data_IF_112598996077
#
_entry.id   IF_112598996077
#
_cell.length_a   1.000
_cell.length_b   1.000
_cell.length_c   1.000
_cell.angle_alpha   90.00
_cell.angle_beta   90.00
_cell.angle_gamma   90.00
#
_symmetry.space_group_name_H-M   'P 1'
#
loop_
_entity.id
_entity.type
_entity.pdbx_description
1 polymer ?
#
# COMPACT_ATOMS: atom_id res chain seq x y z
N UNK A 1 6.04 14.67 -0.65
CA UNK A 1 5.42 13.46 -0.38
C UNK A 1 3.87 13.95 0.14
N UNK A 2 2.86 13.13 0.13
CA UNK A 2 1.23 13.59 -0.07
C UNK A 2 0.69 13.52 0.97
N UNK A 3 1.40 12.41 1.80
CA UNK A 3 0.20 12.12 2.79
C UNK A 3 1.23 12.53 4.16
N UNK A 4 0.92 12.89 5.20
CA UNK A 4 1.81 13.09 6.25
C UNK A 4 2.04 12.11 6.96
N UNK A 5 2.26 10.64 7.11
CA UNK A 5 2.77 9.76 7.67
C UNK A 5 3.35 9.68 9.04
N UNK A 6 3.98 10.46 9.08
CA UNK A 6 4.82 10.82 10.09
C UNK A 6 3.58 11.42 11.21
N UNK A 7 3.23 11.89 11.17
CA UNK A 7 1.46 12.06 12.21
C UNK A 7 0.72 11.18 12.20
N UNK A 8 0.43 9.77 11.71
CA UNK A 8 -0.52 9.14 12.30
C UNK A 8 -0.02 8.14 13.16
N UNK A 9 -0.99 8.08 13.99
CA UNK A 9 -1.00 7.34 15.49
C UNK A 9 -1.20 5.67 15.05
N UNK A 10 -2.25 5.46 13.96
CA UNK A 10 -1.98 4.06 13.66
C UNK A 10 -0.70 3.66 13.14
N UNK A 11 0.00 2.17 13.41
CA UNK A 11 1.14 2.48 13.18
C UNK A 11 0.44 1.21 11.73
N UNK A 12 1.63 1.48 11.27
CA UNK A 12 1.91 1.37 9.52
C UNK A 12 2.92 0.32 8.99
N UNK A 13 3.28 -0.67 7.94
CA UNK A 13 4.21 -0.75 7.28
C UNK A 13 3.98 -0.97 5.86
N UNK A 14 5.14 -0.69 4.93
CA UNK A 14 5.30 -0.27 3.62
C UNK A 14 5.85 -2.26 3.08
N UNK A 15 5.52 -1.96 1.86
CA UNK A 15 5.52 -3.16 0.93
C UNK A 15 6.16 -2.69 -0.47
N UNK A 16 7.25 -2.62 -0.69
CA UNK A 16 7.43 -2.24 -2.01
C UNK A 16 8.27 -3.14 -2.56
N UNK A 17 9.00 -3.42 -4.10
CA UNK A 17 9.61 -4.18 -4.49
C UNK A 17 9.00 -3.71 -5.87
N UNK A 18 9.14 -4.76 -6.85
CA UNK A 18 9.05 -4.52 -8.71
C UNK A 18 7.56 -4.74 -8.72
N UNK A 19 7.01 -4.48 -10.17
CA UNK A 19 5.63 -5.25 -10.30
C UNK A 19 5.56 -6.47 -10.69
N UNK A 20 4.57 -7.26 -10.43
CA UNK A 20 4.43 -8.60 -10.32
C UNK A 20 5.22 -9.58 -9.45
N UNK A 21 5.85 -9.20 -8.66
CA UNK A 21 6.63 -10.29 -7.58
C UNK A 21 5.59 -10.73 -6.17
N UNK A 22 4.70 -10.51 -6.21
CA UNK A 22 3.94 -10.91 -5.32
C UNK A 22 2.98 -10.46 -3.97
N UNK A 23 3.36 -9.39 -4.23
CA UNK A 23 3.30 -8.14 -3.17
C UNK A 23 1.93 -8.21 -2.67
N UNK A 24 0.63 -7.75 -3.62
CA UNK A 24 -0.18 -7.88 -3.45
C UNK A 24 -1.13 -9.39 -2.97
N UNK A 25 -0.59 -10.41 -3.70
CA UNK A 25 -0.88 -11.70 -2.88
C UNK A 25 -0.36 -11.96 -1.09
N UNK A 26 0.76 -11.53 -1.20
CA UNK A 26 1.39 -11.62 0.39
C UNK A 26 0.49 -10.62 0.86
N UNK A 27 0.00 -9.15 0.89
CA UNK A 27 -1.20 -8.12 1.33
C UNK A 27 -2.41 -9.35 1.86
N UNK A 28 -2.87 -9.76 0.55
CA UNK A 28 -4.36 -10.36 0.57
C UNK A 28 -4.33 -11.50 1.56
N UNK A 29 -3.23 -12.25 1.97
CA UNK A 29 -3.43 -13.34 2.88
C UNK A 29 -2.83 -12.33 4.24
N UNK A 30 -2.06 -11.68 4.18
CA UNK A 30 -1.69 -10.98 5.79
C UNK A 30 -3.19 -10.03 6.32
N UNK A 31 -4.26 -9.40 5.50
CA UNK A 31 -5.32 -8.54 5.53
C UNK A 31 -6.14 -9.98 6.00
N UNK A 32 -5.96 -11.25 5.37
CA UNK A 32 -7.33 -12.04 5.79
C UNK A 32 -7.13 -12.61 7.38
N UNK A 33 -5.74 -12.80 7.10
CA UNK A 33 -5.13 -13.10 8.57
C UNK A 33 -5.65 -12.43 9.87
N UNK A 34 -5.40 -11.16 9.97
CA UNK A 34 -5.75 -9.91 10.82
C UNK A 34 -7.42 -9.91 11.09
N UNK A 35 -8.15 -10.23 9.65
CA UNK A 35 -9.22 -10.37 9.74
C UNK A 35 -10.10 -11.36 10.74
N UNK A 36 -9.38 -12.28 10.96
CA UNK A 36 -9.41 -13.90 11.34
C UNK A 36 -9.33 -13.26 12.62
N UNK A 37 -8.51 -12.27 13.47
CA UNK A 37 -7.91 -11.91 14.51
C UNK A 37 -8.84 -10.98 14.96
N UNK A 38 -9.67 -10.34 14.24
CA UNK A 38 -10.44 -9.64 14.30
C UNK A 38 -10.00 -7.70 14.35
N UNK A 39 -8.78 -7.76 13.69
CA UNK A 39 -7.79 -6.54 13.53
C UNK A 39 -8.40 -6.10 12.37
N UNK A 40 -9.04 -4.38 12.33
CA UNK A 40 -9.33 -3.89 11.54
C UNK A 40 -7.92 -3.15 10.90
N UNK A 41 -8.18 -3.34 9.50
CA UNK A 41 -6.77 -3.54 8.50
C UNK A 41 -7.39 -2.38 7.43
N UNK A 42 -5.90 -1.44 7.44
CA UNK A 42 -6.31 -0.02 6.55
C UNK A 42 -5.10 -0.69 5.36
N UNK A 43 -5.85 -0.85 4.21
CA UNK A 43 -4.96 -1.25 2.93
C UNK A 43 -5.00 0.69 1.94
N UNK A 44 -3.99 0.75 1.77
CA UNK A 44 -3.26 1.79 0.80
C UNK A 44 -2.71 1.71 0.03
N UNK A 45 -2.63 1.82 -1.11
CA UNK A 45 -1.70 1.95 -2.91
C UNK A 45 -1.30 3.49 -2.98
N UNK A 46 -0.51 3.35 -3.21
CA UNK A 46 0.59 4.45 -3.48
C UNK A 46 1.11 4.22 -5.03
N UNK A 47 -0.03 4.77 -5.93
CA UNK A 47 0.44 4.07 -7.55
C UNK A 47 0.52 5.11 -8.37
N UNK A 48 2.32 5.17 -8.74
CA UNK A 48 2.59 6.41 -9.55
C UNK A 48 2.19 6.60 -10.74
N UNK A 49 1.24 5.67 -11.55
CA UNK A 49 0.23 5.48 -12.53
C UNK A 49 -0.96 6.68 -12.20
N UNK A 50 -1.36 7.23 -13.30
CA UNK A 50 -2.55 7.10 -13.22
C UNK A 50 -3.69 6.01 -12.80
N UNK A 51 -4.75 6.21 -11.76
CA UNK A 51 -5.61 4.94 -11.75
C UNK A 51 -7.17 5.41 -12.06
N UNK A 52 -8.06 5.12 -12.73
CA UNK A 52 -9.38 5.40 -13.06
C UNK A 52 -10.46 4.30 -12.17
N UNK A 53 -11.14 5.05 -11.02
CA UNK A 53 -12.15 4.44 -10.50
C UNK A 53 -13.18 4.08 -11.45
N UNK A 54 -13.63 5.22 -12.25
CA UNK A 54 -14.54 5.67 -12.62
C UNK A 54 -15.26 5.21 -14.46
N UNK A 55 -16.06 4.95 -14.86
CA UNK A 55 -16.35 4.64 -16.49
C UNK A 55 -16.71 6.01 -16.64
N UNK A 56 -15.66 6.13 -17.99
CA UNK A 56 -16.29 7.30 -19.07
C UNK A 56 -18.32 6.95 -19.25
N UNK A 57 -18.41 8.53 -19.42
CA UNK A 57 -19.94 8.29 -19.60
C UNK A 57 -21.21 8.00 -18.38
N UNK A 58 -20.36 7.67 -16.78
CA UNK A 58 -21.45 7.31 -15.74
C UNK A 58 -21.93 8.77 -15.04
N UNK A 59 -22.63 8.83 -14.31
CA UNK A 59 -23.29 10.00 -14.08
C UNK A 59 -21.88 10.78 -13.10
N UNK A 60 -21.00 9.96 -12.32
CA UNK A 60 -20.19 10.45 -11.65
C UNK A 60 -19.05 11.12 -12.19
N UNK A 61 -18.57 10.55 -13.41
CA UNK A 61 -17.80 11.06 -14.22
C UNK A 61 -17.74 12.29 -15.02
N UNK A 62 -19.33 12.10 -15.28
CA UNK A 62 -19.57 13.77 -15.58
C UNK A 62 -19.84 14.75 -14.45
N UNK A 63 -20.27 14.42 -13.09
CA UNK A 63 -19.90 15.58 -12.24
C UNK A 63 -18.37 15.92 -12.16
N UNK A 64 -17.36 15.18 -12.43
CA UNK A 64 -16.12 15.43 -12.22
C UNK A 64 -15.78 16.32 -13.90
N UNK A 65 -16.14 16.10 -14.75
CA UNK A 65 -16.04 16.54 -15.65
C UNK A 65 -16.74 18.07 -15.98
N UNK A 66 -17.61 18.62 -15.10
CA UNK A 66 -18.64 20.02 -14.92
C UNK A 66 -17.57 20.40 -13.85
N UNK A 67 -16.64 19.68 -12.92
CA UNK A 67 -15.79 20.61 -11.95
C UNK A 67 -15.99 20.11 -10.68
N UNK A 68 -16.81 19.09 -10.22
CA UNK A 68 -17.53 18.46 -8.72
C UNK A 68 -15.79 18.33 -8.35
N UNK A 69 -15.50 18.82 -6.85
CA UNK A 69 -14.68 18.51 -6.64
C UNK A 69 -14.30 17.52 -6.07
N UNK A 70 -15.02 17.20 -5.14
CA UNK A 70 -15.34 15.49 -4.16
C UNK A 70 -16.80 15.19 -4.82
N UNK A 71 -17.02 13.67 -5.27
CA UNK A 71 -18.04 13.05 -5.57
C UNK A 71 -18.14 11.70 -4.23
N UNK A 72 -19.35 11.33 -3.81
CA UNK A 72 -19.67 10.64 -3.05
C UNK A 72 -20.54 9.90 -3.69
N UNK A 73 -20.45 8.10 -3.57
CA UNK A 73 -21.41 7.53 -3.95
C UNK A 73 -21.04 6.44 -2.57
N UNK A 74 -22.84 6.29 -2.26
CA UNK A 74 -22.84 4.98 -0.89
C UNK A 74 -24.07 3.98 -1.87
N UNK A 75 -23.63 2.64 -1.44
CA UNK A 75 -24.88 2.03 -0.88
C UNK A 75 -25.25 1.15 0.97
N UNK A 76 -26.34 0.66 0.70
CA UNK A 76 -26.44 0.06 2.04
C UNK A 76 -25.30 -0.23 2.36
N UNK A 77 -23.99 -0.88 2.15
CA UNK A 77 -23.45 -1.41 2.93
C UNK A 77 -21.66 -0.59 2.36
N UNK A 78 -21.55 -0.33 1.14
CA UNK A 78 -20.53 0.75 1.14
C UNK A 78 -20.81 2.34 0.83
N UNK A 79 -19.61 2.85 0.85
CA UNK A 79 -19.37 4.18 0.09
C UNK A 79 -17.85 4.57 -0.38
N UNK A 80 -17.75 5.09 -1.64
CA UNK A 80 -16.48 5.63 -2.39
C UNK A 80 -16.69 7.42 -1.90
N UNK A 81 -15.26 7.49 -1.55
CA UNK A 81 -15.69 8.96 -2.22
C UNK A 81 -14.75 9.11 -3.40
N UNK A 82 -14.14 10.00 -4.36
CA UNK A 82 -13.66 10.89 -5.36
C UNK A 82 -13.29 11.62 -5.37
N UNK A 83 -12.10 12.02 -5.12
CA UNK A 83 -11.90 14.00 -4.41
C UNK A 83 -10.54 14.34 -5.38
N UNK A 84 -10.31 15.21 -5.81
CA UNK A 84 -8.92 15.90 -5.88
C UNK A 84 -8.05 15.88 -5.01
N UNK A 85 -6.93 15.59 -5.46
CA UNK A 85 -5.62 15.67 -4.96
C UNK A 85 -5.54 16.92 -3.62
N UNK A 86 -6.04 17.96 -3.64
CA UNK A 86 -6.04 18.92 -2.73
C UNK A 86 -7.23 18.54 -1.28
N UNK A 87 -8.04 17.57 -1.47
CA UNK A 87 -8.69 17.08 -0.39
C UNK A 87 -7.84 15.78 0.15
N UNK A 88 -7.09 15.33 -0.04
CA UNK A 88 -6.47 14.03 -0.33
C UNK A 88 -6.06 13.93 1.26
N UNK A 89 -5.33 14.98 1.94
CA UNK A 89 -4.86 14.65 3.22
C UNK A 89 -5.62 14.46 4.27
N UNK A 90 -7.01 15.17 4.33
CA UNK A 90 -7.42 15.40 5.59
C UNK A 90 -8.58 13.83 5.21
N UNK A 91 -8.84 13.62 4.39
CA UNK A 91 -9.61 12.37 3.65
C UNK A 91 -8.75 10.91 3.97
N UNK A 92 -7.83 10.94 3.80
CA UNK A 92 -6.95 9.63 3.55
C UNK A 92 -6.91 9.24 5.17
N UNK A 93 -6.12 10.24 5.93
CA UNK A 93 -6.05 10.40 7.34
C UNK A 93 -6.99 10.10 8.54
N UNK A 94 -8.03 10.52 7.58
CA UNK A 94 -9.58 10.03 8.91
C UNK A 94 -9.94 9.16 8.80
N UNK A 95 -9.76 8.32 7.27
CA UNK A 95 -10.58 7.09 6.97
C UNK A 95 -9.22 6.36 7.67
N UNK A 96 -8.26 6.12 7.81
CA UNK A 96 -7.16 5.58 8.13
C UNK A 96 -6.75 5.51 9.49
N UNK A 97 -7.06 6.42 10.25
CA UNK A 97 -7.18 6.53 11.81
C UNK A 97 -8.10 5.35 12.20
N UNK A 98 -9.12 4.89 11.50
CA UNK A 98 -10.06 3.62 12.22
C UNK A 98 -9.68 2.72 12.16
N UNK A 99 -8.25 2.70 11.64
CA UNK A 99 -8.37 1.01 11.60
C UNK A 99 -6.70 0.88 12.74
N UNK A 100 -6.68 -0.09 12.94
CA UNK A 100 -6.37 -0.90 13.78
C UNK A 100 -4.08 -0.84 13.62
N UNK A 101 -3.88 -1.30 12.18
CA UNK A 101 -3.05 -1.29 11.65
C UNK A 101 -3.34 -0.53 9.84
N UNK A 102 -2.15 0.25 9.25
CA UNK A 102 -2.41 0.16 7.84
C UNK A 102 -1.11 -0.62 6.92
N UNK A 103 -1.73 -1.36 5.81
CA UNK A 103 -0.78 -1.84 5.48
C UNK A 103 -0.67 -0.97 3.79
N UNK A 104 0.68 -0.38 3.60
CA UNK A 104 1.23 0.21 2.41
C UNK A 104 1.43 -0.53 1.29
N UNK A 105 0.89 -0.55 0.47
CA UNK A 105 1.64 -0.97 -1.28
C UNK A 105 2.25 0.06 -1.72
N UNK A 106 3.63 0.17 -1.81
CA UNK A 106 4.18 1.34 -2.29
C UNK A 106 5.55 1.89 -1.47
N UNK A 107 6.12 3.43 -2.01
CA UNK A 107 6.54 4.14 -1.05
C UNK A 107 8.59 3.91 -1.30
N UNK A 108 8.57 3.08 -2.13
CA UNK A 108 10.19 2.79 -2.46
C UNK A 108 11.06 3.28 -1.96
N UNK A 109 11.20 4.57 -1.70
CA UNK A 109 12.04 5.68 -1.43
C UNK A 109 11.58 6.03 -0.64
N UNK A 110 10.72 6.29 0.23
CA UNK A 110 10.48 7.09 1.47
C UNK A 110 11.30 6.59 2.78
N UNK A 111 11.54 7.08 3.80
CA UNK A 111 11.79 6.59 5.25
C UNK A 111 11.84 5.82 5.83
N UNK A 112 10.68 5.32 5.65
CA UNK A 112 9.36 4.80 6.37
C UNK A 112 9.72 3.18 6.50
N UNK A 113 9.57 2.77 7.51
CA UNK A 113 9.91 1.08 7.73
C UNK A 113 8.87 -0.02 6.47
N UNK A 114 9.85 -0.97 6.13
CA UNK A 114 9.15 -1.65 5.00
C UNK A 114 9.74 -3.08 5.15
N UNK A 115 8.85 -3.92 3.74
CA UNK A 115 9.12 -5.26 3.61
C UNK A 115 9.85 -4.94 1.97
N UNK A 116 10.33 -5.37 1.71
CA UNK A 116 10.89 -5.13 0.25
C UNK A 116 10.88 -6.93 -0.46
N UNK A 117 10.68 -6.75 -1.34
CA UNK A 117 10.26 -7.83 -1.93
C UNK A 117 11.36 -8.30 -3.26
N UNK A 118 12.31 -8.64 -3.23
CA UNK A 118 12.86 -9.12 -4.35
C UNK A 118 13.03 -9.42 -5.75
N UNK A 119 13.54 -9.10 -6.78
CA UNK A 119 13.06 -10.06 -8.26
C UNK A 119 13.12 -11.50 -8.66
N UNK A 120 12.86 -12.04 -9.15
CA UNK A 120 13.88 -13.91 -9.61
C UNK A 120 14.85 -14.18 -9.23
N UNK A 121 15.46 -13.05 -9.56
CA UNK A 121 16.97 -12.70 -9.59
C UNK A 121 18.16 -12.30 -8.18
N UNK A 122 16.95 -12.39 -6.92
CA UNK A 122 17.43 -11.83 -5.62
C UNK A 122 17.28 -10.56 -5.68
N UNK A 123 17.24 -9.22 -6.47
CA UNK A 123 17.38 -8.40 -6.30
C UNK A 123 16.74 -7.17 -5.88
N UNK A 124 17.51 -6.13 -5.08
CA UNK A 124 16.46 -5.10 -5.12
C UNK A 124 15.97 -4.20 -6.11
N UNK A 125 14.84 -3.36 -5.87
CA UNK A 125 13.81 -3.04 -6.94
C UNK A 125 14.87 -1.39 -7.48
N UNK A 126 15.61 -1.66 -6.23
CA UNK A 126 16.74 -0.21 -6.53
C UNK A 126 17.98 -0.01 -5.95
N UNK A 127 18.66 -0.07 -6.99
CA UNK A 127 20.08 -0.84 -6.83
C UNK A 127 21.05 0.26 -5.41
N UNK A 128 20.52 1.29 -5.94
CA UNK A 128 20.88 2.37 -4.59
C UNK A 128 20.32 2.21 -3.14
N UNK A 129 20.54 2.61 -2.12
CA UNK A 129 20.11 2.38 -0.79
C UNK A 129 18.67 2.51 -0.60
N UNK A 130 17.68 1.55 -0.48
CA UNK A 130 16.21 1.65 -0.14
C UNK A 130 16.29 1.97 1.56
N UNK A 131 15.98 3.25 1.80
CA UNK A 131 15.64 3.36 3.69
C UNK A 131 14.79 2.50 4.36
N UNK A 132 15.03 2.29 5.25
CA UNK A 132 13.88 1.79 6.41
C UNK A 132 13.43 0.45 6.10
N UNK A 133 14.25 -0.54 5.29
CA UNK A 133 14.43 -2.07 5.38
C UNK A 133 14.47 -2.27 6.30
N UNK A 134 12.83 -3.24 6.60
CA UNK A 134 12.96 -3.70 8.10
C UNK A 134 13.04 -5.38 7.51
N UNK A 135 12.77 -6.22 6.54
CA UNK A 135 13.12 -7.13 6.24
C UNK A 135 13.21 -7.52 4.55
N UNK A 136 13.48 -8.69 4.18
CA UNK A 136 12.82 -8.88 2.85
C UNK A 136 12.38 -10.30 1.88
N UNK A 137 11.63 -9.94 1.14
CA UNK A 137 10.77 -11.28 1.09
C UNK A 137 11.56 -11.59 -0.29
N UNK A 138 11.73 -12.91 -0.43
CA UNK A 138 12.26 -13.73 -1.58
C UNK A 138 11.59 -15.44 -2.57
N UNK A 139 11.86 -15.24 -3.91
CA UNK A 139 11.49 -16.38 -4.30
C UNK A 139 12.29 -17.57 -4.58
N UNK A 140 13.54 -17.63 -3.50
CA UNK A 140 13.95 -18.80 -3.01
C UNK A 140 15.53 -18.15 -3.71
N UNK A 141 15.90 -17.51 -4.99
CA UNK A 141 17.14 -16.85 -4.84
C UNK A 141 17.10 -15.65 -4.09
N UNK A 142 18.62 -15.63 -3.53
CA UNK A 142 19.08 -14.13 -2.76
C UNK A 142 20.39 -13.85 -3.20
N UNK A 143 20.28 -12.43 -3.66
CA UNK A 143 21.60 -12.05 -4.59
C UNK A 143 22.31 -11.41 -3.47
N UNK A 144 23.54 -10.86 -3.81
CA UNK A 144 24.50 -10.44 -2.88
C UNK A 144 24.54 -8.92 -2.68
N UNK A 145 24.77 -8.53 -1.64
CA UNK A 145 24.55 -7.09 -1.20
C UNK A 145 23.81 -6.43 -0.78
N UNK A 146 22.73 -7.80 -0.26
CA UNK A 146 21.64 -6.98 0.47
C UNK A 146 21.54 -6.62 1.94
N UNK A 147 20.67 -5.78 2.23
CA UNK A 147 21.27 -5.41 3.93
C UNK A 147 20.90 -6.59 5.10
N UNK A 148 21.53 -6.72 5.72
CA UNK A 148 21.77 -7.61 7.47
C UNK A 148 20.31 -7.07 7.85
N UNK A 149 19.36 -7.99 7.17
CA UNK A 149 17.96 -7.88 7.86
C UNK A 149 17.33 -9.30 7.55
N UNK A 150 15.86 -9.76 8.52
CA UNK A 150 15.67 -10.85 8.07
C UNK A 150 15.36 -11.45 6.78
N UNK A 151 15.02 -12.00 6.26
CA UNK A 151 14.93 -12.75 5.16
C UNK A 151 13.71 -13.98 4.92
N UNK A 152 12.51 -14.01 4.49
CA UNK A 152 11.40 -14.62 4.26
C UNK A 152 11.55 -14.97 2.98
N UNK A 153 10.99 -16.47 2.83
CA UNK A 153 10.07 -16.85 1.88
C UNK A 153 9.30 -16.32 1.56
N UNK A 154 8.05 -16.04 0.05
CA UNK A 154 7.20 -15.74 -0.02
C UNK A 154 5.50 -16.50 0.55
N UNK A 155 6.26 -17.41 0.69
CA UNK A 155 5.56 -18.63 0.94
C UNK A 155 5.17 -18.79 2.41
N UNK A 156 6.53 -18.09 3.32
CA UNK A 156 6.20 -18.96 4.65
C UNK A 156 5.60 -17.32 5.68
N UNK A 157 4.33 -17.01 5.10
CA UNK A 157 3.41 -15.71 5.39
C UNK A 157 3.52 -16.26 7.02
N UNK A 158 3.61 -17.31 7.59
CA UNK A 158 3.53 -16.70 9.00
C UNK A 158 4.84 -16.74 10.10
N UNK A 159 5.71 -16.74 9.02
CA UNK A 159 7.00 -16.41 9.48
C UNK A 159 6.92 -14.64 9.83
N UNK A 160 6.30 -14.33 8.69
CA UNK A 160 6.17 -12.38 8.36
C UNK A 160 5.62 -11.75 9.76
#
# INVERSE_FOLDING_TARGET
>A
MDVYWEQFKTPFLCFAGFSGVGKTTLLERLIKRFAEEEVRVGYYKHDAHRFSIDREGKDTARATQAGAGIITINDPRHFAIVADNAFKKRSITHALEQCDCILIEGYKQSPFDKIVFLNQEGQLPIPSEIPGIKAVVHQGIIGEGLPEVPRFHRDEIESI
#
